data_IF_732868956073
#
_entry.id   IF_732868956073
#
_cell.length_a   1.000
_cell.length_b   1.000
_cell.length_c   1.000
_cell.angle_alpha   90.00
_cell.angle_beta   90.00
_cell.angle_gamma   90.00
#
_symmetry.space_group_name_H-M   'P 1'
#
loop_
_entity.id
_entity.type
_entity.pdbx_description
1 polymer ?
#
# COMPACT_ATOMS: atom_id res chain seq x y z
N UNK A 1 29.72 -35.28 -9.17
CA UNK A 1 29.27 -36.70 -10.31
C UNK A 1 28.29 -36.59 -11.07
N UNK A 2 28.22 -36.31 -12.22
CA UNK A 2 26.92 -36.27 -13.36
C UNK A 2 26.77 -34.94 -13.79
N UNK A 3 27.21 -33.29 -15.13
CA UNK A 3 27.28 -34.01 -15.71
C UNK A 3 26.28 -33.88 -16.89
N UNK A 4 26.31 -32.58 -17.17
CA UNK A 4 26.18 -32.07 -18.49
C UNK A 4 24.86 -32.73 -19.77
N UNK A 5 24.06 -32.32 -20.47
CA UNK A 5 24.00 -32.44 -22.15
C UNK A 5 23.55 -30.63 -22.43
N UNK A 6 23.91 -30.35 -23.20
CA UNK A 6 23.48 -29.08 -24.17
C UNK A 6 23.55 -30.18 -26.03
N UNK A 7 22.05 -29.63 -26.01
CA UNK A 7 21.67 -29.50 -27.38
C UNK A 7 21.56 -28.76 -28.15
N UNK A 8 22.56 -28.16 -29.00
CA UNK A 8 22.34 -27.16 -30.57
C UNK A 8 21.89 -27.86 -31.44
N UNK A 9 21.48 -27.18 -32.54
CA UNK A 9 20.93 -27.63 -33.41
C UNK A 9 20.51 -26.44 -34.48
N UNK A 10 21.14 -26.72 -35.49
CA UNK A 10 20.77 -25.30 -36.53
C UNK A 10 20.41 -25.09 -37.02
N UNK A 11 20.11 -23.91 -37.92
CA UNK A 11 19.84 -23.34 -39.33
C UNK A 11 19.78 -23.89 -40.45
N UNK A 12 19.14 -23.65 -41.55
CA UNK A 12 19.26 -24.22 -43.15
C UNK A 12 18.28 -22.99 -43.87
N UNK A 13 18.79 -22.31 -44.76
CA UNK A 13 18.47 -21.46 -45.46
C UNK A 13 18.22 -22.18 -46.76
N UNK A 14 17.40 -22.36 -47.58
CA UNK A 14 17.20 -22.03 -48.94
C UNK A 14 15.53 -21.78 -49.23
N UNK A 15 15.28 -21.08 -50.05
CA UNK A 15 15.41 -20.28 -51.76
C UNK A 15 14.64 -20.11 -52.17
N UNK A 16 14.54 -19.08 -52.98
CA UNK A 16 13.31 -18.43 -54.42
C UNK A 16 12.81 -19.48 -55.08
N UNK A 17 11.48 -19.75 -56.07
CA UNK A 17 12.11 -18.84 -57.52
C UNK A 17 10.05 -18.84 -57.78
N UNK A 18 9.78 -18.04 -58.51
CA UNK A 18 8.81 -17.81 -59.57
C UNK A 18 7.47 -18.64 -59.33
N UNK A 19 6.51 -17.63 -59.85
CA UNK A 19 5.54 -17.55 -60.89
C UNK A 19 4.54 -18.45 -60.91
N UNK A 20 3.11 -18.08 -61.25
CA UNK A 20 2.09 -18.45 -61.71
C UNK A 20 0.56 -17.77 -61.84
N UNK A 21 0.27 -17.21 -62.84
CA UNK A 21 -1.00 -16.51 -63.33
C UNK A 21 -2.03 -17.46 -62.85
N UNK A 22 -3.16 -16.65 -62.21
CA UNK A 22 -4.92 -17.34 -62.48
C UNK A 22 -5.75 -17.27 -61.47
N UNK A 23 -6.67 -16.28 -61.82
CA UNK A 23 -8.13 -15.74 -61.04
C UNK A 23 -8.82 -16.62 -61.72
N UNK A 24 -9.72 -17.39 -60.97
CA UNK A 24 -10.90 -16.46 -60.89
C UNK A 24 -11.91 -16.38 -59.63
N UNK A 25 -12.60 -15.51 -59.53
CA UNK A 25 -13.53 -14.58 -58.58
C UNK A 25 -14.60 -15.57 -57.92
N UNK A 26 -14.37 -15.75 -56.63
CA UNK A 26 -15.29 -16.27 -55.46
C UNK A 26 -16.16 -14.82 -55.07
N UNK A 27 -16.73 -15.23 -54.07
CA UNK A 27 -18.45 -14.47 -53.79
C UNK A 27 -18.27 -13.62 -52.61
N UNK A 28 -18.70 -12.18 -52.48
CA UNK A 28 -19.00 -11.35 -51.58
C UNK A 28 -18.40 -11.25 -50.30
N UNK A 29 -17.34 -10.34 -50.23
CA UNK A 29 -17.39 -9.82 -48.69
C UNK A 29 -18.64 -9.24 -48.57
N UNK A 30 -19.24 -9.35 -47.42
CA UNK A 30 -19.74 -8.76 -46.73
C UNK A 30 -18.92 -7.36 -45.88
N UNK A 31 -19.57 -6.48 -46.09
CA UNK A 31 -18.87 -5.25 -45.23
C UNK A 31 -18.42 -5.35 -43.36
N UNK A 32 -17.30 -5.56 -42.92
CA UNK A 32 -16.95 -5.67 -41.90
C UNK A 32 -17.68 -4.35 -41.23
N UNK A 33 -18.33 -4.45 -40.44
CA UNK A 33 -18.78 -3.56 -39.86
C UNK A 33 -17.59 -2.94 -38.17
N UNK A 34 -16.70 -2.41 -38.82
CA UNK A 34 -15.50 -1.49 -37.84
C UNK A 34 -16.39 -0.79 -37.04
N UNK A 35 -16.47 -1.33 -35.71
CA UNK A 35 -16.96 -0.47 -34.96
C UNK A 35 -15.80 1.21 -34.63
N UNK A 36 -16.20 1.89 -34.60
CA UNK A 36 -15.93 3.41 -34.94
C UNK A 36 -14.87 3.28 -33.54
N UNK A 37 -13.52 3.25 -33.57
CA UNK A 37 -12.38 3.25 -32.44
C UNK A 37 -12.61 4.39 -31.75
N UNK A 38 -13.80 4.58 -30.59
CA UNK A 38 -13.68 5.97 -29.63
C UNK A 38 -12.82 6.50 -28.90
N UNK A 39 -11.96 6.66 -29.52
CA UNK A 39 -10.59 7.54 -29.00
C UNK A 39 -10.87 8.77 -28.38
N UNK A 40 -11.29 9.22 -28.22
CA UNK A 40 -11.72 10.71 -27.11
C UNK A 40 -13.12 10.58 -26.80
N UNK A 41 -13.69 10.04 -26.14
CA UNK A 41 -14.51 10.01 -24.86
C UNK A 41 -14.00 9.82 -23.70
N UNK A 42 -13.94 11.12 -22.96
CA UNK A 42 -13.26 11.19 -21.76
C UNK A 42 -14.77 10.89 -20.79
N UNK A 43 -14.43 9.87 -19.89
CA UNK A 43 -15.46 9.44 -18.97
C UNK A 43 -15.52 10.03 -17.60
N UNK A 44 -15.87 10.71 -17.24
CA UNK A 44 -16.10 11.65 -16.18
C UNK A 44 -17.94 11.02 -14.89
N UNK A 45 -16.59 11.05 -13.91
CA UNK A 45 -18.02 10.33 -12.97
C UNK A 45 -19.38 11.40 -12.92
N UNK A 46 -20.58 10.41 -12.95
CA UNK A 46 -21.55 10.74 -12.85
C UNK A 46 -22.38 11.79 -11.23
N UNK A 47 -22.48 13.12 -11.64
CA UNK A 47 -22.60 13.58 -10.62
C UNK A 47 -23.86 13.01 -9.36
N UNK A 48 -24.87 12.31 -9.72
CA UNK A 48 -25.24 11.26 -9.03
C UNK A 48 -24.65 10.31 -7.74
N UNK A 49 -23.85 9.48 -8.98
CA UNK A 49 -22.66 8.57 -7.86
C UNK A 49 -21.96 9.79 -7.36
N UNK A 50 -21.14 10.45 -7.86
CA UNK A 50 -20.44 11.52 -6.69
C UNK A 50 -21.41 11.59 -5.60
N UNK A 51 -22.67 12.41 -5.39
CA UNK A 51 -23.22 12.30 -4.05
C UNK A 51 -23.54 10.84 -3.08
N UNK A 52 -23.85 9.92 -4.37
CA UNK A 52 -23.62 8.42 -3.25
C UNK A 52 -22.66 7.83 -2.53
N UNK A 53 -21.52 7.90 -3.31
CA UNK A 53 -20.19 8.02 -2.72
C UNK A 53 -19.42 8.92 -1.62
N UNK A 54 -20.04 10.29 -1.75
CA UNK A 54 -19.72 11.20 -0.80
C UNK A 54 -20.93 11.08 0.53
N UNK A 55 -21.43 10.71 0.39
CA UNK A 55 -22.56 9.42 1.55
C UNK A 55 -22.03 8.82 1.80
N UNK A 56 -21.05 7.45 1.30
CA UNK A 56 -21.15 6.96 1.40
C UNK A 56 -19.60 7.08 2.27
N UNK A 57 -19.09 7.52 1.99
CA UNK A 57 -17.54 8.04 2.58
C UNK A 57 -18.25 8.65 4.03
N UNK A 58 -19.17 9.55 4.15
CA UNK A 58 -19.90 10.07 5.91
C UNK A 58 -19.92 8.41 6.47
N UNK A 59 -20.75 7.48 6.26
CA UNK A 59 -21.02 7.01 6.30
C UNK A 59 -19.79 5.67 7.04
N UNK A 60 -19.27 5.57 6.16
CA UNK A 60 -17.79 5.04 6.68
C UNK A 60 -16.88 5.24 7.52
N UNK A 61 -17.23 6.67 7.84
CA UNK A 61 -15.99 8.11 8.85
C UNK A 61 -17.11 7.20 9.75
N UNK A 62 -18.07 7.83 9.90
CA UNK A 62 -19.15 6.97 11.44
C UNK A 62 -18.93 5.70 11.61
N UNK A 63 -18.14 5.37 11.19
CA UNK A 63 -17.87 3.34 11.55
C UNK A 63 -17.03 2.85 11.34
N UNK A 64 -15.90 3.86 11.64
CA UNK A 64 -14.22 4.15 11.59
C UNK A 64 -13.99 2.56 12.84
N UNK A 65 -13.08 1.83 12.26
CA UNK A 65 -12.95 0.38 12.45
C UNK A 65 -11.56 -0.01 12.44
N UNK A 66 -10.71 -0.32 13.89
CA UNK A 66 -9.33 -0.78 13.84
C UNK A 66 -8.73 -1.48 12.69
N UNK A 67 -7.39 -1.41 12.42
CA UNK A 67 -6.70 -2.51 11.69
C UNK A 67 -7.01 -4.09 12.08
N UNK A 68 -7.44 -4.88 11.23
CA UNK A 68 -8.05 -6.04 11.38
C UNK A 68 -9.19 -6.53 12.33
N UNK A 69 -9.95 -5.99 12.15
CA UNK A 69 -11.24 -5.09 12.76
C UNK A 69 -12.26 -4.30 12.22
N UNK A 70 -12.06 -4.83 10.40
CA UNK A 70 -12.81 -3.86 9.48
C UNK A 70 -14.29 -4.65 9.30
N UNK A 71 -14.86 -5.51 10.24
CA UNK A 71 -16.19 -5.71 10.08
C UNK A 71 -17.50 -5.16 9.44
N UNK A 72 -17.69 -3.95 10.16
CA UNK A 72 -19.09 -3.37 9.57
C UNK A 72 -18.45 -2.92 8.68
N UNK A 73 -17.29 -1.86 8.76
CA UNK A 73 -16.67 -1.22 7.49
C UNK A 73 -17.11 -2.06 5.73
N UNK A 74 -16.45 -3.23 5.74
CA UNK A 74 -16.36 -4.48 4.66
C UNK A 74 -17.82 -4.53 4.58
N UNK A 75 -18.90 -4.97 5.84
CA UNK A 75 -20.56 -4.87 5.46
C UNK A 75 -21.03 -3.66 4.65
N UNK A 76 -20.56 -2.88 4.90
CA UNK A 76 -21.19 -1.45 4.40
C UNK A 76 -20.68 -1.44 2.77
N UNK A 77 -19.76 -1.37 2.89
CA UNK A 77 -18.47 -1.91 1.21
C UNK A 77 -19.56 -2.88 0.08
N UNK A 78 -19.90 -3.37 0.77
CA UNK A 78 -20.48 -4.48 0.35
C UNK A 78 -21.86 -4.58 -0.31
N UNK A 79 -22.91 -3.82 0.96
CA UNK A 79 -23.89 -3.51 0.37
C UNK A 79 -24.14 -2.73 -0.18
N UNK A 80 -23.64 -1.65 -0.10
CA UNK A 80 -23.11 -0.63 -1.30
C UNK A 80 -22.82 -0.79 -2.92
N UNK A 81 -22.04 -1.85 -2.88
CA UNK A 81 -21.83 -2.44 -4.23
C UNK A 81 -22.90 -3.63 -4.79
N UNK A 82 -23.65 -4.07 -3.58
CA UNK A 82 -24.93 -5.05 -4.18
C UNK A 82 -26.23 -4.21 -4.30
N UNK A 83 -26.21 -3.13 -3.73
CA UNK A 83 -27.13 -2.66 -4.20
C UNK A 83 -27.03 -1.39 -5.25
N UNK A 84 -25.87 -0.70 -5.60
CA UNK A 84 -25.77 0.24 -7.22
C UNK A 84 -25.06 -0.44 -7.88
N UNK A 85 -24.56 -1.68 -8.23
CA UNK A 85 -23.57 -2.49 -9.16
C UNK A 85 -24.41 -3.81 -9.48
N UNK A 86 -23.75 -4.41 -10.71
CA UNK A 86 -24.00 -5.87 -10.64
C UNK A 86 -22.89 -6.90 -11.05
N UNK A 87 -21.51 -6.09 -9.96
CA UNK A 87 -20.17 -6.77 -10.30
C UNK A 87 -20.39 -8.06 -9.47
N UNK A 88 -19.61 -8.98 -9.89
CA UNK A 88 -19.66 -10.06 -8.56
C UNK A 88 -18.35 -9.79 -7.67
N UNK A 89 -18.81 -10.22 -6.43
CA UNK A 89 -18.50 -9.46 -4.95
C UNK A 89 -17.52 -10.76 -4.34
N UNK A 90 -16.35 -11.16 -4.66
CA UNK A 90 -16.12 -12.42 -3.71
C UNK A 90 -14.93 -11.45 -2.71
N UNK A 91 -15.76 -12.32 -1.28
CA UNK A 91 -15.11 -12.40 0.26
C UNK A 91 -14.33 -13.66 0.27
N UNK A 92 -13.00 -12.60 1.12
CA UNK A 92 -11.61 -13.19 1.09
C UNK A 92 -11.67 -13.41 2.98
N UNK A 93 -10.62 -14.16 3.55
CA UNK A 93 -10.06 -14.31 5.29
C UNK A 93 -9.90 -12.32 5.35
N UNK A 94 -11.44 -11.83 5.62
CA UNK A 94 -11.56 -10.58 6.34
C UNK A 94 -10.81 -9.40 5.30
N UNK A 95 -10.88 -9.59 3.96
CA UNK A 95 -10.68 -8.28 3.15
C UNK A 95 -12.00 -9.27 2.02
N UNK A 96 -12.40 -8.03 0.82
CA UNK A 96 -12.96 -8.50 -0.58
C UNK A 96 -12.57 -8.11 -1.76
N UNK A 97 -12.96 -8.32 -2.70
CA UNK A 97 -12.67 -7.71 -3.86
C UNK A 97 -14.25 -7.90 -4.67
N UNK A 98 -14.56 -6.65 -5.90
CA UNK A 98 -15.32 -6.66 -6.77
C UNK A 98 -14.61 -7.09 -7.92
N UNK A 99 -15.26 -7.28 -9.23
CA UNK A 99 -14.83 -7.51 -9.94
C UNK A 99 -16.08 -7.37 -11.61
N UNK A 100 -15.80 -6.74 -12.62
CA UNK A 100 -16.10 -6.35 -13.93
C UNK A 100 -15.15 -7.02 -14.56
N UNK A 101 -15.40 -8.26 -15.29
CA UNK A 101 -15.17 -9.12 -16.66
C UNK A 101 -15.00 -8.22 -18.10
N UNK A 102 -13.97 -8.37 -18.10
CA UNK A 102 -13.67 -7.75 -19.59
C UNK A 102 -14.57 -8.11 -20.95
N UNK A 103 -14.14 -7.66 -21.79
CA UNK A 103 -15.24 -8.30 -23.18
C UNK A 103 -13.95 -9.15 -23.89
N UNK A 104 -12.75 -8.90 -24.06
CA UNK A 104 -11.97 -9.62 -24.51
C UNK A 104 -10.52 -10.25 -23.57
N UNK A 105 -10.80 -11.59 -23.34
CA UNK A 105 -9.90 -12.55 -22.37
C UNK A 105 -8.07 -12.01 -22.58
N UNK A 106 -8.07 -12.22 -23.32
CA UNK A 106 -6.54 -11.47 -23.93
C UNK A 106 -5.79 -10.20 -23.92
N UNK A 107 -6.57 -9.38 -23.11
CA UNK A 107 -6.68 -7.93 -23.32
C UNK A 107 -5.85 -7.88 -21.40
N UNK A 108 -5.86 -8.60 -21.09
CA UNK A 108 -5.37 -8.63 -19.66
C UNK A 108 -6.35 -8.29 -18.27
N UNK A 109 -5.89 -8.43 -17.30
CA UNK A 109 -6.26 -7.38 -16.11
C UNK A 109 -5.76 -6.56 -15.43
N UNK A 110 -6.46 -5.48 -14.96
CA UNK A 110 -6.01 -4.38 -14.22
C UNK A 110 -6.92 -4.41 -12.46
N UNK A 111 -5.89 -3.85 -11.81
CA UNK A 111 -6.60 -3.79 -10.20
C UNK A 111 -6.17 -2.44 -9.78
N UNK A 112 -7.55 -2.23 -8.97
CA UNK A 112 -7.20 -0.81 -8.01
C UNK A 112 -7.61 -1.29 -6.71
N UNK A 113 -6.60 -0.40 -6.02
CA UNK A 113 -6.77 -0.92 -4.03
C UNK A 113 -6.88 0.22 -3.39
N UNK A 114 -8.18 0.10 -2.48
CA UNK A 114 -8.18 0.55 -1.33
C UNK A 114 -7.58 0.21 -0.03
N UNK A 115 -7.22 1.00 1.09
CA UNK A 115 -7.49 0.44 2.21
C UNK A 115 -8.78 0.87 2.83
N UNK A 116 -9.27 0.05 3.75
CA UNK A 116 -10.31 0.31 4.76
C UNK A 116 -10.00 0.45 6.09
N UNK A 117 -9.46 0.39 7.10
CA UNK A 117 -9.46 0.68 8.49
C UNK A 117 -9.19 1.81 8.40
N UNK A 118 -8.93 2.21 10.70
CA UNK A 118 -9.12 3.03 10.65
C UNK A 118 -7.91 3.41 11.86
N UNK A 119 -7.37 4.81 12.53
CA UNK A 119 -6.44 4.66 13.45
C UNK A 119 -7.21 4.86 14.47
N UNK A 120 -6.45 4.68 15.92
CA UNK A 120 -6.45 4.69 17.06
C UNK A 120 -6.46 6.30 17.79
N UNK A 121 -7.14 7.56 16.75
CA UNK A 121 -6.92 8.86 17.23
C UNK A 121 -8.60 9.16 17.27
N UNK A 122 -8.54 9.67 18.17
CA UNK A 122 -9.89 10.88 19.21
C UNK A 122 -10.35 11.83 18.10
N UNK A 123 -11.61 11.68 17.55
CA UNK A 123 -12.41 12.89 16.96
C UNK A 123 -12.22 13.90 17.56
N UNK A 124 -11.75 15.23 16.76
CA UNK A 124 -11.70 16.57 17.69
C UNK A 124 -12.30 17.56 16.59
N UNK A 125 -12.85 17.11 15.91
CA UNK A 125 -13.63 17.77 14.97
C UNK A 125 -14.94 18.04 14.95
N UNK A 126 -15.90 18.77 15.29
CA UNK A 126 -17.31 19.16 14.67
C UNK A 126 -17.76 18.88 13.56
N UNK A 127 -17.91 17.44 13.45
CA UNK A 127 -18.63 16.78 11.78
C UNK A 127 -19.81 16.50 11.85
N UNK A 128 -20.53 16.41 10.86
CA UNK A 128 -22.19 15.70 11.53
C UNK A 128 -22.41 14.55 11.26
N UNK A 129 -20.81 13.54 10.77
CA UNK A 129 -20.72 12.41 10.68
C UNK A 129 -19.34 11.82 11.27
N UNK A 130 -18.85 12.48 12.32
CA UNK A 130 -18.42 12.38 13.13
C UNK A 130 -18.00 10.64 13.73
N UNK A 131 -17.02 10.18 13.78
CA UNK A 131 -16.88 8.52 14.24
C UNK A 131 -18.11 8.27 15.41
N UNK A 132 -18.40 7.37 15.27
CA UNK A 132 -19.72 6.53 16.79
C UNK A 132 -18.68 5.84 17.01
N UNK A 133 -17.77 5.53 16.98
CA UNK A 133 -16.63 4.68 17.98
C UNK A 133 -15.48 5.89 18.66
N UNK A 134 -15.58 5.70 19.96
CA UNK A 134 -14.66 6.31 20.81
C UNK A 134 -13.43 6.08 20.71
N UNK A 135 -12.11 7.05 20.25
CA UNK A 135 -10.91 7.05 20.24
C UNK A 135 -10.47 6.12 19.36
N UNK A 136 -11.23 6.18 17.72
CA UNK A 136 -11.00 5.93 17.24
C UNK A 136 -11.55 7.06 15.40
N UNK A 137 -10.82 6.71 14.61
CA UNK A 137 -11.09 7.58 13.51
C UNK A 137 -10.75 7.76 12.54
N UNK A 138 -10.95 7.77 11.02
CA UNK A 138 -10.48 8.31 9.80
C UNK A 138 -9.45 9.18 9.72
N UNK A 139 -8.34 8.98 10.33
CA UNK A 139 -7.15 10.19 10.08
C UNK A 139 -6.01 10.14 8.78
N UNK A 140 -6.44 9.08 8.62
CA UNK A 140 -5.68 8.70 7.16
C UNK A 140 -6.36 8.89 5.67
N UNK A 141 -7.54 8.75 5.90
CA UNK A 141 -8.53 9.51 4.47
C UNK A 141 -8.68 7.66 3.99
N UNK A 142 -8.81 6.66 4.94
CA UNK A 142 -9.08 5.34 3.97
C UNK A 142 -10.85 5.16 3.45
N UNK A 143 -11.63 5.99 4.52
CA UNK A 143 -13.18 6.11 4.08
C UNK A 143 -12.91 6.74 2.76
N UNK A 144 -12.48 7.47 2.17
CA UNK A 144 -12.54 8.69 1.17
C UNK A 144 -11.85 7.60 -0.44
N UNK A 145 -10.76 6.86 0.33
CA UNK A 145 -9.87 5.98 -0.38
C UNK A 145 -10.86 4.72 -1.03
N UNK A 146 -11.78 4.24 -0.06
CA UNK A 146 -12.74 3.11 -0.71
C UNK A 146 -13.91 3.85 -1.09
N UNK A 147 -14.48 5.01 -0.59
CA UNK A 147 -15.63 5.38 -1.62
C UNK A 147 -15.25 5.81 -2.72
N UNK A 148 -13.52 6.59 -3.23
CA UNK A 148 -13.64 6.83 -4.81
C UNK A 148 -13.51 5.67 -5.61
N UNK A 149 -12.79 3.88 -5.20
CA UNK A 149 -13.22 3.19 -5.37
C UNK A 149 -14.38 2.36 -5.64
N UNK A 150 -15.48 2.35 -4.79
CA UNK A 150 -17.22 2.44 -5.20
C UNK A 150 -17.32 3.41 -6.16
N UNK A 151 -16.58 4.01 -6.65
CA UNK A 151 -17.24 5.79 -7.33
C UNK A 151 -16.51 4.75 -9.06
N UNK A 152 -15.51 4.49 -9.03
CA UNK A 152 -15.10 3.47 -10.11
C UNK A 152 -16.06 2.18 -10.13
N UNK A 153 -16.41 1.31 -9.77
CA UNK A 153 -17.30 0.42 -9.51
C UNK A 153 -18.93 1.11 -10.18
N UNK A 154 -19.22 2.20 -9.55
CA UNK A 154 -20.52 2.41 -10.11
C UNK A 154 -20.44 3.24 -11.58
N UNK A 155 -19.26 3.70 -12.29
CA UNK A 155 -18.97 3.99 -13.41
C UNK A 155 -18.89 2.58 -14.26
N UNK A 156 -17.67 1.96 -14.26
CA UNK A 156 -17.71 0.16 -14.39
C UNK A 156 -18.88 -0.60 -14.63
N UNK A 157 -19.65 -0.04 -13.86
CA UNK A 157 -21.15 -0.91 -14.16
C UNK A 157 -22.08 -0.36 -15.50
N UNK A 158 -21.73 0.92 -16.19
CA UNK A 158 -22.78 1.59 -16.72
C UNK A 158 -21.73 1.14 -18.53
N UNK A 159 -20.70 0.35 -18.22
CA UNK A 159 -20.52 -0.35 -19.72
C UNK A 159 -19.42 -1.65 -19.07
N UNK A 160 -18.78 -2.50 -20.79
CA UNK A 160 -18.00 -3.26 -20.44
C UNK A 160 -16.93 -3.08 -21.05
N UNK A 161 -15.30 -3.03 -19.92
CA UNK A 161 -14.67 -2.77 -20.60
C UNK A 161 -13.66 -3.43 -20.86
N UNK A 162 -13.10 -3.25 -22.04
CA UNK A 162 -11.87 -4.55 -22.35
C UNK A 162 -11.16 -5.61 -22.26
N UNK A 163 -10.52 -4.85 -20.68
CA UNK A 163 -9.73 -5.51 -19.76
C UNK A 163 -10.48 -5.94 -18.31
N UNK A 164 -10.52 -7.27 -17.67
CA UNK A 164 -11.17 -7.06 -16.68
C UNK A 164 -10.28 -6.32 -15.08
N UNK A 165 -11.12 -6.03 -14.82
CA UNK A 165 -11.12 -4.89 -14.11
C UNK A 165 -11.46 -5.78 -12.48
N UNK A 166 -10.31 -5.69 -11.32
CA UNK A 166 -10.13 -5.79 -10.19
C UNK A 166 -10.49 -4.59 -9.45
N UNK A 167 -11.30 -4.66 -8.06
CA UNK A 167 -11.12 -3.62 -7.41
C UNK A 167 -11.01 -4.21 -5.81
N UNK A 168 -9.57 -4.10 -5.14
CA UNK A 168 -9.57 -4.42 -3.92
C UNK A 168 -9.64 -3.89 -2.32
N UNK A 169 -10.39 -4.37 -1.67
CA UNK A 169 -10.81 -3.34 -0.39
C UNK A 169 -9.88 -4.19 0.40
N UNK A 170 -9.08 -3.95 0.62
CA UNK A 170 -7.74 -3.95 1.81
C UNK A 170 -7.94 -3.97 2.90
N UNK A 171 -7.89 -4.63 4.24
CA UNK A 171 -7.81 -4.42 5.30
C UNK A 171 -6.98 -3.75 6.16
N UNK A 172 -6.58 -3.86 7.41
CA UNK A 172 -4.83 -3.70 7.76
C UNK A 172 -4.12 -2.99 7.55
N UNK A 173 -3.84 -1.95 6.89
CA UNK A 173 -3.01 -1.24 5.85
C UNK A 173 -1.92 -0.50 7.22
N UNK A 174 -2.70 0.22 7.96
CA UNK A 174 -1.91 0.98 9.10
C UNK A 174 -1.06 -0.15 9.84
N UNK A 175 -1.15 -1.16 10.13
CA UNK A 175 0.01 -2.68 10.88
C UNK A 175 0.81 -2.96 10.02
N UNK A 176 1.02 -2.66 8.17
CA UNK A 176 1.53 -3.33 7.50
C UNK A 176 1.11 -4.87 7.17
N UNK A 177 -0.55 -4.74 7.57
CA UNK A 177 -0.83 -6.82 7.29
C UNK A 177 -1.71 -7.27 6.35
N UNK A 178 -2.33 -5.94 5.71
CA UNK A 178 -3.23 -6.06 4.46
C UNK A 178 -2.45 -6.15 3.17
N UNK A 179 -1.32 -5.87 3.02
CA UNK A 179 -1.00 -5.83 1.35
C UNK A 179 -0.33 -7.25 0.85
N UNK A 180 0.21 -7.85 1.62
CA UNK A 180 0.41 -9.45 1.39
C UNK A 180 -0.63 -10.46 0.86
N UNK A 181 -2.01 -10.20 1.05
CA UNK A 181 -2.85 -10.93 0.82
C UNK A 181 -3.65 -10.02 -0.44
N UNK A 182 -3.60 -8.91 -0.28
CA UNK A 182 -3.86 -8.53 -2.27
C UNK A 182 -2.40 -8.81 -2.91
N UNK A 183 -1.30 -8.93 -2.63
CA UNK A 183 -0.23 -9.27 -3.56
C UNK A 183 -0.39 -10.54 -3.59
N UNK A 184 -0.61 -11.69 -3.13
CA UNK A 184 -0.34 -12.94 -3.25
C UNK A 184 -1.65 -13.24 -4.29
N UNK A 185 -2.97 -12.74 -3.97
CA UNK A 185 -4.14 -12.92 -5.13
C UNK A 185 -3.76 -12.30 -5.98
N UNK A 186 -2.98 -10.95 -6.70
CA UNK A 186 -2.66 -10.53 -8.18
C UNK A 186 -1.67 -11.17 -8.78
N UNK A 187 -0.58 -12.27 -7.84
CA UNK A 187 0.30 -13.29 -8.77
C UNK A 187 -0.70 -14.52 -9.02
N UNK A 188 -1.47 -15.02 -8.22
CA UNK A 188 -1.91 -16.25 -8.33
C UNK A 188 -3.37 -16.25 -9.20
N UNK A 189 -3.87 -14.75 -9.54
CA UNK A 189 -4.73 -14.31 -10.66
C UNK A 189 -4.09 -13.57 -12.07
N UNK A 190 -2.82 -13.74 -12.19
CA UNK A 190 -2.20 -12.84 -12.80
C UNK A 190 -2.11 -11.83 -13.07
N UNK A 191 -2.86 -10.57 -12.31
CA UNK A 191 -3.20 -9.38 -12.83
C UNK A 191 -2.15 -8.74 -13.26
N UNK A 192 -2.09 -8.55 -14.38
CA UNK A 192 -1.18 -7.12 -15.14
C UNK A 192 -0.31 -5.85 -14.87
N UNK A 193 -1.73 -5.17 -13.91
CA UNK A 193 -1.10 -3.93 -13.30
C UNK A 193 -2.11 -4.08 -12.29
N UNK A 194 -1.25 -2.90 -11.45
CA UNK A 194 -2.03 -2.58 -9.65
C UNK A 194 -1.93 -0.95 -10.02
N UNK A 195 -3.00 -0.23 -9.83
CA UNK A 195 -2.25 1.05 -9.08
C UNK A 195 -3.55 1.34 -7.71
N UNK A 196 -3.29 2.75 -6.50
CA UNK A 196 -3.76 2.72 -5.41
C UNK A 196 -3.57 4.65 -6.10
N UNK A 197 -4.16 4.94 -5.09
CA UNK A 197 -3.96 6.34 -4.60
C UNK A 197 -3.74 6.95 -2.90
N UNK A 198 -3.27 7.37 -2.89
CA UNK A 198 -3.64 8.44 -1.18
C UNK A 198 -3.70 9.96 -1.39
N UNK A 199 -4.37 10.07 -0.11
CA UNK A 199 -4.33 11.81 -0.44
C UNK A 199 -3.18 12.19 0.09
N UNK A 200 -2.83 13.53 -0.09
CA UNK A 200 -1.70 14.16 0.48
C UNK A 200 -1.89 15.06 0.68
N UNK A 201 -1.40 16.40 1.90
CA UNK A 201 -1.89 17.77 2.06
C UNK A 201 -0.34 18.24 1.34
N UNK A 202 -0.36 19.78 1.49
CA UNK A 202 1.02 20.62 1.18
C UNK A 202 0.54 20.38 -0.48
N UNK A 203 -0.30 19.96 -1.30
CA UNK A 203 -0.47 20.53 -2.52
C UNK A 203 -1.60 20.73 -3.21
N UNK A 204 -1.70 21.32 -4.06
CA UNK A 204 -2.84 22.41 -4.26
C UNK A 204 -4.05 20.78 -4.46
N UNK A 205 -5.19 21.55 -4.59
CA UNK A 205 -6.10 20.76 -4.04
C UNK A 205 -6.26 19.44 -5.72
N UNK A 206 -6.74 18.62 -5.38
CA UNK A 206 -6.78 17.84 -7.10
C UNK A 206 -5.78 17.72 -7.81
N UNK A 207 -4.97 18.37 -7.28
CA UNK A 207 -3.03 17.74 -8.70
C UNK A 207 -3.10 16.35 -8.07
N UNK A 208 -2.51 15.63 -9.10
CA UNK A 208 -1.89 14.41 -9.03
C UNK A 208 -0.07 14.78 -8.89
N UNK A 209 -0.18 13.92 -7.52
CA UNK A 209 1.34 14.46 -6.77
C UNK A 209 1.88 13.03 -7.08
N UNK A 210 2.98 12.48 -7.51
CA UNK A 210 3.58 11.57 -8.09
C UNK A 210 5.14 11.48 -7.80
N UNK A 211 6.12 10.09 -7.50
CA UNK A 211 7.28 10.17 -7.64
C UNK A 211 7.79 8.86 -8.19
N UNK A 212 8.82 9.04 -9.77
CA UNK A 212 9.29 8.09 -10.02
C UNK A 212 10.01 7.08 -9.41
N UNK A 213 10.28 6.00 -10.14
CA UNK A 213 10.70 4.53 -8.45
C UNK A 213 9.96 4.79 -7.12
N UNK A 214 11.32 4.64 -5.89
CA UNK A 214 11.05 4.48 -5.05
C UNK A 214 10.25 5.73 -4.35
N UNK A 215 8.99 5.56 -3.72
CA UNK A 215 8.22 6.67 -3.13
C UNK A 215 8.29 6.52 -1.71
N UNK A 216 7.83 5.37 -1.32
CA UNK A 216 8.05 5.37 0.13
C UNK A 216 8.85 4.37 0.91
N UNK A 217 9.55 4.92 1.94
CA UNK A 217 10.68 3.79 2.80
C UNK A 217 9.77 2.48 3.15
N UNK A 218 10.64 1.40 3.32
CA UNK A 218 10.69 0.30 4.14
C UNK A 218 10.73 0.51 5.94
N UNK A 219 9.49 0.23 6.54
CA UNK A 219 9.70 0.72 7.83
C UNK A 219 9.25 -0.67 8.61
N UNK A 220 9.83 -1.48 10.01
CA UNK A 220 9.69 -2.00 10.82
C UNK A 220 9.39 -1.48 12.37
N UNK A 221 8.62 -2.42 13.20
CA UNK A 221 8.74 -2.19 14.69
C UNK A 221 9.92 -2.95 15.10
N UNK A 222 10.90 -2.48 16.22
CA UNK A 222 11.43 -4.01 16.63
C UNK A 222 11.27 -3.77 18.38
N UNK A 223 10.91 -4.85 18.79
CA UNK A 223 11.22 -5.03 20.36
C UNK A 223 12.22 -5.65 20.40
N UNK A 224 13.36 -5.00 21.67
CA UNK A 224 14.03 -6.24 21.85
C UNK A 224 13.97 -6.88 23.39
N UNK A 225 14.06 -7.88 24.02
CA UNK A 225 13.39 -8.10 25.29
C UNK A 225 14.86 -8.82 26.07
N UNK A 226 15.32 -8.33 27.18
CA UNK A 226 16.35 -8.58 27.84
C UNK A 226 16.06 -9.45 28.73
N UNK A 227 16.48 -10.71 29.25
CA UNK A 227 15.90 -11.58 30.49
C UNK A 227 16.88 -12.05 31.11
N UNK A 228 16.87 -11.44 32.43
CA UNK A 228 18.47 -11.51 33.59
C UNK A 228 17.44 -12.11 34.73
N UNK A 229 18.02 -12.12 36.03
CA UNK A 229 17.50 -11.91 36.96
C UNK A 229 17.61 -10.82 38.69
N UNK A 230 16.24 -10.73 38.94
CA UNK A 230 16.00 -10.01 40.23
C UNK A 230 17.24 -9.78 41.32
N UNK A 231 17.48 -8.59 42.22
CA UNK A 231 18.15 -9.36 43.46
C UNK A 231 17.61 -7.86 43.65
N UNK A 232 18.23 -7.95 45.34
CA UNK A 232 18.07 -6.63 46.28
C UNK A 232 18.93 -5.75 45.90
N UNK A 233 18.67 -4.35 45.45
CA UNK A 233 19.46 -2.94 45.22
C UNK A 233 20.62 -3.54 46.18
N UNK A 234 20.74 -3.87 47.40
CA UNK A 234 22.13 -3.67 47.55
C UNK A 234 22.94 -4.73 47.71
N UNK A 235 22.77 -6.01 46.97
CA UNK A 235 23.08 -7.26 46.04
C UNK A 235 23.08 -7.30 44.85
N UNK A 236 23.70 -6.09 44.04
CA UNK A 236 23.52 -6.30 42.67
C UNK A 236 24.31 -7.56 41.85
N UNK A 237 25.10 -8.40 42.45
CA UNK A 237 26.08 -9.10 42.29
C UNK A 237 25.04 -10.21 42.12
N UNK A 238 23.96 -10.67 42.88
CA UNK A 238 23.21 -11.83 42.82
C UNK A 238 21.93 -11.66 41.66
N UNK A 239 22.01 -10.51 40.91
CA UNK A 239 21.32 -10.31 39.73
C UNK A 239 21.88 -10.66 38.73
N UNK A 240 20.93 -10.36 37.40
CA UNK A 240 21.52 -9.98 36.28
C UNK A 240 20.38 -9.05 35.50
N UNK A 241 21.01 -7.70 35.84
CA UNK A 241 20.48 -6.53 35.40
C UNK A 241 20.56 -6.00 33.64
N UNK A 242 19.26 -5.76 33.04
CA UNK A 242 19.64 -5.20 31.86
C UNK A 242 19.71 -4.37 31.11
N UNK A 243 19.72 -3.19 32.24
CA UNK A 243 20.05 -2.32 31.91
C UNK A 243 21.08 -1.34 31.71
N UNK A 244 22.06 -1.93 31.68
CA UNK A 244 23.39 -1.71 30.94
C UNK A 244 23.61 -2.20 29.07
N UNK A 245 23.04 -3.06 29.15
CA UNK A 245 22.86 -3.65 27.77
C UNK A 245 22.03 -3.20 27.37
N UNK A 246 21.06 -2.91 27.42
CA UNK A 246 19.67 -1.85 26.60
C UNK A 246 20.36 -0.67 26.38
N UNK A 247 20.86 0.00 27.29
CA UNK A 247 22.27 1.60 26.88
C UNK A 247 23.17 1.62 26.28
N UNK A 248 24.14 0.42 26.41
CA UNK A 248 24.89 -0.13 25.23
C UNK A 248 24.37 -0.15 23.58
N UNK A 249 23.18 -0.78 23.64
CA UNK A 249 22.13 -0.78 22.17
C UNK A 249 21.61 0.31 21.62
N UNK A 250 21.11 1.04 22.39
CA UNK A 250 20.36 2.29 22.67
C UNK A 250 21.73 3.44 21.71
N UNK A 251 22.76 3.25 22.44
CA UNK A 251 23.95 4.13 22.15
C UNK A 251 24.88 3.27 20.69
N UNK A 252 24.69 2.29 20.77
CA UNK A 252 24.80 1.75 19.23
C UNK A 252 24.32 1.72 17.98
N UNK A 253 22.65 2.28 18.33
CA UNK A 253 21.64 2.10 17.14
C UNK A 253 22.26 3.53 16.83
N UNK A 254 22.52 4.36 17.74
CA UNK A 254 23.07 5.98 16.91
C UNK A 254 24.14 6.16 16.22
N UNK A 255 24.99 5.27 17.00
CA UNK A 255 26.60 4.88 16.16
C UNK A 255 26.34 4.62 14.66
N UNK A 256 25.24 3.17 14.05
CA UNK A 256 24.92 2.28 13.00
C UNK A 256 24.32 3.83 12.33
N UNK A 257 23.83 4.68 12.48
CA UNK A 257 22.87 5.67 11.57
C UNK A 257 24.13 6.48 11.11
N UNK A 258 25.49 6.54 11.58
CA UNK A 258 26.70 7.00 10.67
C UNK A 258 27.45 6.62 9.50
N UNK A 259 27.09 5.20 10.02
CA UNK A 259 27.59 3.89 9.24
C UNK A 259 26.86 4.64 7.54
N UNK A 260 27.83 3.98 6.27
CA UNK A 260 26.97 4.46 4.92
C UNK A 260 26.53 3.54 4.43
N UNK A 261 25.12 3.65 4.46
CA UNK A 261 24.18 2.81 3.45
C UNK A 261 24.22 3.30 2.12
N UNK A 262 23.19 2.50 1.33
CA UNK A 262 22.48 2.42 -0.06
C UNK A 262 21.61 4.03 -0.17
N UNK A 263 20.91 4.54 0.91
CA UNK A 263 19.43 5.24 0.89
C UNK A 263 20.17 6.04 2.55
N UNK A 264 18.36 6.33 2.79
CA UNK A 264 18.28 7.17 3.88
C UNK A 264 17.90 5.55 4.67
N UNK A 265 18.51 6.14 5.88
CA UNK A 265 18.00 4.64 7.18
C UNK A 265 17.99 6.00 8.48
N UNK A 266 16.87 5.58 9.11
CA UNK A 266 16.55 5.95 10.31
C UNK A 266 16.43 5.04 11.42
N UNK A 267 16.48 4.87 12.98
CA UNK A 267 16.47 3.99 13.88
C UNK A 267 15.92 4.95 15.31
N UNK A 268 14.84 4.84 15.52
CA UNK A 268 14.03 5.90 16.36
C UNK A 268 13.34 4.87 17.58
N UNK A 269 14.18 5.36 19.18
CA UNK A 269 13.82 4.70 19.98
C UNK A 269 12.56 5.20 20.50
N UNK A 270 11.47 4.28 20.40
CA UNK A 270 10.08 4.63 21.21
C UNK A 270 9.65 4.13 22.35
N UNK A 271 10.84 3.02 23.09
CA UNK A 271 10.29 3.06 24.51
C UNK A 271 11.51 2.26 25.06
N UNK A 272 12.12 2.43 26.41
CA UNK A 272 13.04 1.97 27.12
C UNK A 272 12.35 1.43 28.02
N UNK A 273 12.22 -0.16 28.78
CA UNK A 273 11.76 -0.49 30.19
C UNK A 273 12.69 -1.11 30.78
N UNK A 274 12.84 -0.47 31.91
CA UNK A 274 14.13 -2.15 32.64
C UNK A 274 13.55 -1.86 34.61
N UNK A 275 12.92 -3.16 34.33
CA UNK A 275 12.75 -3.29 36.30
C UNK A 275 11.05 -2.47 36.31
N UNK A 276 10.61 -2.83 37.82
CA UNK A 276 9.57 -2.13 38.00
C UNK A 276 9.25 -0.57 39.05
N UNK A 277 10.36 -0.23 38.74
CA UNK A 277 10.92 1.32 39.54
C UNK A 277 10.94 1.17 40.65
N UNK A 278 11.12 0.21 41.47
CA UNK A 278 11.47 0.09 42.92
C UNK A 278 12.74 0.36 43.43
N UNK A 279 12.76 1.17 43.96
CA UNK A 279 14.47 1.28 44.50
C UNK A 279 15.32 -0.15 45.06
N UNK A 280 14.18 -0.91 45.85
CA UNK A 280 15.25 -1.77 46.77
C UNK A 280 15.22 -3.25 45.97
N UNK A 281 14.39 -2.93 44.51
CA UNK A 281 14.64 -4.61 43.86
C UNK A 281 15.59 -3.68 42.22
N UNK A 282 16.94 -4.76 42.24
CA UNK A 282 17.43 -4.32 40.76
C UNK A 282 16.86 -5.32 39.62
N UNK A 283 16.44 -4.54 38.55
CA UNK A 283 16.02 -5.09 37.40
C UNK A 283 16.16 -6.28 36.95
N UNK A 284 15.20 -7.50 36.49
CA UNK A 284 15.53 -8.60 36.06
C UNK A 284 15.13 -8.91 34.95
N UNK A 285 14.25 -8.04 34.16
CA UNK A 285 14.12 -8.11 32.59
C UNK A 285 13.77 -6.76 32.38
N UNK A 286 13.65 -6.35 30.75
CA UNK A 286 13.60 -4.94 30.38
C UNK A 286 13.66 -4.95 29.10
N UNK A 287 12.89 -4.33 28.04
CA UNK A 287 12.53 -3.90 26.56
C UNK A 287 13.05 -2.86 26.15
N UNK A 288 13.61 -2.83 25.14
CA UNK A 288 13.89 -1.76 23.76
C UNK A 288 12.67 -2.06 22.89
N UNK A 289 12.07 -0.74 22.90
CA UNK A 289 11.76 -0.95 21.77
C UNK A 289 12.17 0.79 20.64
N UNK A 290 11.93 0.09 19.24
CA UNK A 290 12.27 0.70 18.40
C UNK A 290 11.64 0.59 16.59
N UNK A 291 11.39 1.81 16.31
CA UNK A 291 10.89 1.88 14.39
C UNK A 291 12.51 2.10 14.18
N UNK A 292 12.57 0.79 13.06
CA UNK A 292 13.63 1.11 11.96
C UNK A 292 12.95 1.95 10.76
N UNK A 293 13.47 2.13 9.64
CA UNK A 293 13.00 3.04 8.68
C UNK A 293 14.29 3.06 7.58
N UNK A 294 14.07 2.40 6.36
CA UNK A 294 15.42 2.74 5.35
C UNK A 294 14.37 3.07 4.10
N UNK A 295 15.40 3.73 3.26
CA UNK A 295 14.87 3.72 1.95
C UNK A 295 15.01 2.79 0.98
N UNK A 296 15.57 1.12 1.28
CA UNK A 296 15.43 0.50 0.53
C UNK A 296 15.87 -1.01 1.74
N UNK A 297 14.81 -2.11 1.57
CA UNK A 297 15.08 -2.88 2.25
C UNK A 297 16.24 -3.77 2.62
N UNK A 298 16.73 -3.64 2.01
CA UNK A 298 18.58 -4.57 1.73
C UNK A 298 18.95 -3.29 3.47
N UNK A 299 18.95 -2.26 3.30
CA UNK A 299 19.53 -1.50 4.50
C UNK A 299 18.89 -1.58 5.42
N UNK A 300 17.19 -1.96 5.53
CA UNK A 300 16.54 -2.23 7.11
C UNK A 300 16.90 -3.70 7.49
N UNK A 301 17.32 -4.67 6.41
CA UNK A 301 17.59 -5.85 6.40
C UNK A 301 18.81 -5.72 7.23
N UNK A 302 20.13 -4.84 6.79
CA UNK A 302 21.11 -4.69 7.33
C UNK A 302 21.35 -4.30 8.17
N UNK A 303 20.48 -3.11 8.90
CA UNK A 303 20.45 -2.71 9.98
C UNK A 303 19.82 -3.31 11.18
N UNK A 304 19.05 -4.20 10.43
CA UNK A 304 18.28 -5.05 11.68
C UNK A 304 19.39 -6.14 12.24
N UNK A 305 19.72 -6.67 11.18
CA UNK A 305 21.27 -7.62 11.61
C UNK A 305 22.41 -7.51 12.83
N UNK A 306 22.95 -6.50 12.61
CA UNK A 306 23.55 -5.29 12.97
C UNK A 306 23.42 -5.45 14.36
N UNK A 307 21.94 -4.28 14.41
CA UNK A 307 21.40 -4.58 16.12
C UNK A 307 21.36 -5.69 16.74
N UNK A 308 20.65 -6.57 16.11
CA UNK A 308 20.28 -7.82 16.96
C UNK A 308 21.60 -8.52 17.00
N UNK A 309 22.64 -8.84 16.63
CA UNK A 309 24.10 -8.90 16.46
C UNK A 309 24.87 -8.51 17.97
N UNK A 310 24.69 -6.66 17.52
CA UNK A 310 25.29 -6.23 19.30
C UNK A 310 24.14 -6.60 20.39
N UNK A 311 22.82 -6.73 20.40
CA UNK A 311 22.25 -6.43 21.28
C UNK A 311 22.49 -8.07 22.23
N UNK A 312 22.71 -9.10 21.15
CA UNK A 312 22.98 -10.56 21.45
C UNK A 312 24.18 -10.44 22.19
N UNK A 313 25.63 -9.88 21.72
CA UNK A 313 26.81 -9.94 22.37
C UNK A 313 26.64 -9.29 24.10
N UNK A 314 25.88 -8.21 23.89
CA UNK A 314 25.91 -6.95 24.85
C UNK A 314 25.42 -8.37 26.00
N UNK A 315 24.20 -9.18 25.69
CA UNK A 315 23.24 -9.77 26.62
C UNK A 315 23.98 -11.11 27.10
N UNK A 316 25.06 -11.63 25.90
CA UNK A 316 26.13 -12.30 26.35
C UNK A 316 27.01 -12.19 27.52
N UNK A 317 27.92 -11.13 27.62
CA UNK A 317 28.76 -10.68 28.33
C UNK A 317 28.16 -10.14 29.88
N UNK A 318 26.72 -9.71 29.86
CA UNK A 318 25.74 -9.62 31.19
C UNK A 318 25.26 -11.07 31.57
N UNK A 319 25.16 -12.10 31.18
CA UNK A 319 24.83 -13.51 31.48
C UNK A 319 23.01 -13.39 31.22
N UNK A 320 22.81 -12.71 30.37
CA UNK A 320 21.15 -12.63 30.10
C UNK A 320 20.81 -13.30 29.01
N UNK A 321 19.44 -13.14 28.66
CA UNK A 321 19.29 -14.06 27.22
C UNK A 321 18.54 -12.76 26.65
N UNK A 322 18.03 -13.08 25.37
CA UNK A 322 17.20 -12.32 24.61
C UNK A 322 16.43 -12.69 23.71
N UNK A 323 15.55 -12.05 23.51
CA UNK A 323 14.44 -12.22 22.58
C UNK A 323 14.13 -10.66 21.76
N UNK A 324 13.06 -11.38 20.42
CA UNK A 324 12.89 -10.14 19.67
C UNK A 324 12.13 -10.26 19.06
N UNK A 325 11.47 -9.43 18.60
CA UNK A 325 10.17 -9.40 17.83
C UNK A 325 9.76 -8.04 16.99
N UNK A 326 9.65 -8.52 15.57
CA UNK A 326 8.80 -7.67 14.32
C UNK A 326 7.45 -7.35 14.66
N UNK A 327 7.17 -5.87 14.43
CA UNK A 327 5.69 -5.50 14.49
C UNK A 327 5.37 -4.65 13.09
N UNK A 328 4.47 -4.66 12.62
CA UNK A 328 4.21 -3.37 11.45
C UNK A 328 5.33 -3.03 10.33
N UNK A 329 5.78 -4.70 9.83
CA UNK A 329 6.49 -4.33 8.64
C UNK A 329 5.81 -4.12 7.08
N UNK A 330 6.43 -2.71 6.94
CA UNK A 330 6.20 -2.57 5.77
C UNK A 330 7.06 -2.57 4.29
N UNK A 331 7.04 -2.74 3.43
CA UNK A 331 8.16 -2.90 2.65
C UNK A 331 7.97 -1.45 1.75
N UNK A 332 9.07 -0.89 0.96
CA UNK A 332 9.46 -0.31 0.13
C UNK A 332 8.55 -0.12 -0.85
N UNK A 333 7.99 1.06 -1.69
CA UNK A 333 7.03 1.06 -2.26
C UNK A 333 7.90 1.87 -3.66
N UNK A 334 7.62 0.90 -4.29
CA UNK A 334 8.38 1.27 -5.81
C UNK A 334 7.25 1.55 -7.04
N UNK A 335 7.00 2.46 -7.25
CA UNK A 335 6.45 2.45 -8.75
C UNK A 335 7.35 1.96 -9.89
N UNK A 336 6.25 1.73 -10.70
CA UNK A 336 7.12 0.89 -12.07
C UNK A 336 6.83 2.50 -13.19
N UNK A 337 8.42 2.60 -13.91
CA UNK A 337 7.70 3.55 -15.21
C UNK A 337 7.22 3.51 -15.52
N UNK A 338 6.36 2.43 -16.05
CA UNK A 338 5.21 1.65 -16.92
C UNK A 338 3.97 2.50 -16.28
N UNK A 339 3.61 2.15 -14.70
CA UNK A 339 2.82 2.93 -14.27
C UNK A 339 2.88 4.01 -14.10
N UNK A 340 3.79 5.18 -13.62
CA UNK A 340 3.84 6.26 -13.61
C UNK A 340 3.34 6.88 -14.94
N UNK A 341 3.90 6.38 -16.13
CA UNK A 341 3.80 6.90 -17.73
C UNK A 341 1.67 6.85 -17.82
N UNK A 342 1.27 5.42 -17.17
CA UNK A 342 0.02 5.65 -17.36
C UNK A 342 -0.96 6.32 -16.41
N UNK A 343 -0.38 6.98 -15.25
CA UNK A 343 -0.66 7.74 -14.53
C UNK A 343 -1.43 8.99 -15.09
N UNK A 344 0.34 9.79 -15.30
CA UNK A 344 0.75 10.85 -16.15
C UNK A 344 -0.31 10.93 -17.48
N UNK A 345 -0.32 9.70 -18.10
CA UNK A 345 -1.44 9.87 -19.68
C UNK A 345 -2.68 10.04 -18.95
N UNK A 346 -3.31 9.49 -18.05
CA UNK A 346 -4.42 9.53 -17.35
C UNK A 346 -4.73 11.10 -16.80
N UNK A 347 -3.37 11.92 -16.38
CA UNK A 347 -3.74 12.59 -15.61
C UNK A 347 -4.54 14.13 -16.92
N UNK A 348 -3.32 14.16 -17.56
CA UNK A 348 -3.01 14.70 -19.14
C UNK A 348 -4.59 14.63 -19.75
N UNK A 349 -5.35 13.71 -19.56
CA UNK A 349 -6.23 13.26 -20.41
C UNK A 349 -7.64 13.82 -19.84
N UNK A 350 -7.42 14.24 -18.30
CA UNK A 350 -8.21 14.99 -17.40
C UNK A 350 -7.98 16.16 -17.36
N UNK A 351 -6.88 16.73 -18.08
CA UNK A 351 -6.60 18.11 -17.74
C UNK A 351 -6.08 18.65 -16.13
N UNK A 352 -5.62 17.54 -15.16
CA UNK A 352 -5.25 17.47 -14.27
C UNK A 352 -3.79 17.85 -13.92
N UNK A 353 -2.86 18.75 -12.99
CA UNK A 353 -2.07 19.64 -12.80
C UNK A 353 -1.31 18.38 -12.09
N UNK A 354 -0.08 18.03 -12.49
CA UNK A 354 1.15 17.18 -12.02
C UNK A 354 2.34 18.07 -11.31
N UNK A 355 2.49 16.84 -10.62
CA UNK A 355 3.48 17.67 -9.78
C UNK A 355 4.35 16.32 -9.26
N UNK A 356 5.21 16.64 -9.66
CA UNK A 356 6.34 15.65 -8.61
C UNK A 356 7.25 15.64 -7.41
N UNK A 357 7.02 14.80 -6.51
CA UNK A 357 7.99 14.76 -5.33
C UNK A 357 9.29 14.81 -5.48
N UNK A 358 10.51 15.12 -5.17
CA UNK A 358 11.49 15.46 -5.33
C UNK A 358 11.81 14.68 -3.98
N UNK A 359 11.18 14.85 -2.89
CA UNK A 359 11.87 13.69 -1.95
C UNK A 359 11.26 12.80 -1.70
N UNK A 360 11.43 11.64 -1.01
CA UNK A 360 10.68 10.92 -0.62
C UNK A 360 9.40 11.28 0.38
N UNK A 361 8.41 10.63 0.37
CA UNK A 361 7.38 10.78 1.79
C UNK A 361 7.39 9.53 2.60
N UNK A 362 7.89 10.30 3.75
CA UNK A 362 8.36 9.05 4.94
C UNK A 362 7.41 8.61 5.51
N UNK A 363 6.26 8.52 5.05
CA UNK A 363 4.80 7.39 5.39
C UNK A 363 5.57 5.96 4.93
N UNK A 364 5.04 4.78 6.20
CA UNK A 364 4.89 3.28 5.02
C UNK A 364 3.83 2.90 4.60
N UNK A 365 4.03 2.40 3.95
CA UNK A 365 2.62 1.83 2.98
C UNK A 365 2.35 0.48 2.61
N UNK A 366 1.87 -0.37 2.83
CA UNK A 366 1.69 -2.10 2.60
C UNK A 366 1.63 -2.43 0.93
N UNK A 367 0.85 -1.39 0.31
CA UNK A 367 0.69 -1.47 -1.33
C UNK A 367 2.52 -1.78 -2.32
N UNK A 368 3.66 -1.53 -1.45
CA UNK A 368 4.10 -2.40 -2.29
C UNK A 368 4.73 -3.69 -2.54
N UNK A 369 4.28 -4.25 -1.48
CA UNK A 369 3.98 -6.11 -1.32
C UNK A 369 2.99 -6.34 -2.88
N UNK A 370 2.14 -5.15 -3.42
CA UNK A 370 1.45 -5.49 -4.91
C UNK A 370 2.33 -5.06 -5.64
N UNK A 371 3.07 -3.72 -5.87
CA UNK A 371 3.82 -3.51 -6.62
C UNK A 371 5.21 -4.33 -6.92
N UNK A 372 4.98 -5.48 -6.21
CA UNK A 372 6.58 -6.54 -6.01
C UNK A 372 5.74 -7.55 -7.32
N UNK A 373 4.35 -8.06 -7.37
CA UNK A 373 3.55 -8.93 -8.19
C UNK A 373 3.54 -8.86 -9.83
N UNK A 374 3.28 -6.82 -10.28
CA UNK A 374 3.24 -6.49 -11.32
C UNK A 374 3.73 -5.23 -11.05
N UNK A 375 4.11 -4.97 -12.83
CA UNK A 375 3.89 -3.03 -12.84
C UNK A 375 2.36 -2.74 -12.28
N UNK A 376 2.85 -1.61 -11.46
CA UNK A 376 1.75 -0.54 -10.93
C UNK A 376 2.40 0.54 -10.53
N UNK A 377 1.51 1.60 -10.00
CA UNK A 377 1.84 3.03 -9.02
C UNK A 377 0.82 3.25 -8.09
N UNK A 378 1.13 3.73 -7.23
CA UNK A 378 0.85 4.51 -5.71
C UNK A 378 1.13 5.59 -6.29
N UNK A 379 0.09 6.68 -6.62
CA UNK A 379 0.11 8.14 -6.75
C UNK A 379 -0.49 8.65 -5.37
N UNK A 380 0.07 10.03 -5.29
CA UNK A 380 -1.15 10.55 -3.96
C UNK A 380 -2.02 12.29 -5.13
N UNK A 381 -2.96 12.39 -4.21
CA UNK A 381 -3.81 13.32 -4.77
C UNK A 381 -4.04 14.56 -3.77
N UNK A 382 -3.58 15.49 -4.29
CA UNK A 382 -3.04 16.69 -3.27
C UNK A 382 -4.74 17.25 -2.51
N UNK A 383 -4.70 17.49 -1.27
CA UNK A 383 -5.69 18.02 -0.57
C UNK A 383 -5.62 19.62 -0.34
N UNK A 384 -5.03 19.95 -0.54
CA UNK A 384 -4.58 21.58 -0.50
C UNK A 384 -3.01 22.18 0.18
N UNK A 385 -2.71 22.91 0.11
CA UNK A 385 -1.59 23.12 0.59
C UNK A 385 -1.30 23.82 1.86
N UNK A 386 -2.52 24.13 2.86
CA UNK A 386 -2.49 24.17 4.05
C UNK A 386 -3.42 23.20 4.24
N UNK A 387 -3.93 22.30 3.97
CA UNK A 387 -4.64 21.05 4.88
C UNK A 387 -4.44 20.44 6.26
N UNK A 388 -5.17 19.76 6.74
CA UNK A 388 -4.74 20.01 7.99
C UNK A 388 -3.84 17.89 7.57
N UNK A 389 -2.48 17.93 8.95
CA UNK A 389 -1.83 16.70 8.14
C UNK A 389 -2.73 15.37 8.19
N UNK A 390 -2.19 14.60 7.78
CA UNK A 390 -2.86 12.63 8.35
C UNK A 390 -2.17 12.59 9.38
N UNK A 391 -2.73 11.91 10.38
CA UNK A 391 -3.32 11.59 11.94
C UNK A 391 -2.72 12.26 12.52
N UNK A 392 -3.11 13.63 12.22
CA UNK A 392 -3.80 14.30 13.25
C UNK A 392 -5.19 14.93 13.43
N UNK A 393 -5.62 14.96 14.76
CA UNK A 393 -6.87 15.02 15.27
C UNK A 393 -8.02 15.70 14.45
N UNK A 394 -7.49 17.00 13.82
CA UNK A 394 -7.56 17.66 13.20
C UNK A 394 -8.02 17.60 11.44
N UNK A 395 -7.61 16.29 11.57
CA UNK A 395 -7.27 15.65 9.61
C UNK A 395 -9.24 15.08 9.81
N UNK A 396 -9.72 15.36 8.45
CA UNK A 396 -10.72 15.00 7.73
C UNK A 396 -10.20 15.08 6.29
N UNK A 397 -10.69 14.11 5.88
CA UNK A 397 -10.96 13.54 3.86
C UNK A 397 -11.57 14.49 3.41
N UNK A 398 -10.67 15.51 2.55
CA UNK A 398 -11.27 16.47 1.80
C UNK A 398 -12.52 15.59 0.45
N UNK A 399 -13.35 16.06 0.67
CA UNK A 399 -14.39 15.42 -0.44
C UNK A 399 -14.55 15.74 -1.67
N UNK A 400 -13.66 17.60 -1.57
CA UNK A 400 -13.69 17.53 -2.95
C UNK A 400 -12.77 17.22 -3.71
N UNK A 401 -11.94 15.94 -3.63
CA UNK A 401 -11.20 15.32 -4.13
C UNK A 401 -11.46 13.67 -4.41
N UNK A 402 -13.19 13.56 -4.40
CA UNK A 402 -13.41 12.27 -4.75
C UNK A 402 -13.80 11.80 -6.24
N UNK A 403 -14.01 13.17 -6.77
CA UNK A 403 -14.39 13.22 -7.99
C UNK A 403 -12.73 12.61 -8.46
N UNK A 404 -11.93 13.83 -8.52
CA UNK A 404 -10.73 13.36 -8.96
C UNK A 404 -10.78 12.04 -9.07
N UNK A 405 -10.45 11.62 -8.00
CA UNK A 405 -9.93 9.56 -7.55
C UNK A 405 -10.34 9.15 -8.04
N UNK A 406 -11.70 8.87 -8.38
CA UNK A 406 -12.85 8.19 -9.27
C UNK A 406 -12.33 8.49 -10.56
N UNK A 407 -12.33 9.21 -11.11
CA UNK A 407 -11.89 9.60 -12.57
C UNK A 407 -10.43 9.42 -13.11
N UNK A 408 -9.79 9.55 -12.00
CA UNK A 408 -8.74 8.97 -12.35
C UNK A 408 -8.52 7.13 -12.35
N UNK A 409 -9.04 6.72 -11.64
CA UNK A 409 -9.13 4.96 -12.00
C UNK A 409 -9.97 5.00 -12.83
N UNK A 410 -11.38 5.44 -13.12
CA UNK A 410 -11.72 5.16 -14.37
C UNK A 410 -11.31 5.43 -15.90
N UNK A 411 -10.00 6.26 -15.78
CA UNK A 411 -9.67 6.87 -16.96
C UNK A 411 -8.45 5.71 -16.82
N UNK A 412 -7.40 5.30 -16.03
CA UNK A 412 -6.47 3.98 -15.96
C UNK A 412 -7.26 2.50 -16.78
N UNK A 413 -8.87 2.42 -15.80
CA UNK A 413 -9.24 1.44 -16.41
C UNK A 413 -9.51 1.37 -17.69
N UNK A 414 -10.08 2.12 -18.32
CA UNK A 414 -9.89 2.83 -19.86
C UNK A 414 -9.09 2.81 -21.13
N UNK A 415 -7.83 2.59 -20.40
CA UNK A 415 -6.48 3.27 -20.91
C UNK A 415 -6.08 1.44 -21.50
N UNK A 416 -5.73 1.23 -23.17
CA UNK A 416 -5.06 0.49 -24.04
C UNK A 416 -3.85 0.28 -23.80
#
# INVERSE_FOLDING_TARGET
MYNHIIAIIPFLRAGADKSLKGSPAGPGICPGFSFPRMRNIIFRMDKENLVKITQLRHRLHQCAELSGRELETGRLLREFLKENTSLEIVEKNGWFYAVKRGADPEAGSIAFRADIDALPIEESIDLPYASLHAGVSHKCGHDGHSAALCGLALELDRFTPARTVYLLFQKAEEIGDGGKYCAAFIKETGISEVYAFHNLNGFPVSSIVYRRGLTQPASEGLELRFLGKTSHASAPEDGRNPAAAIAETVLYAERLLQEKYSGMVLCTVTGIQAGTGDFGISAGEGSLRMTLRAEYEADMALLLEKLLAFAGACADKAGLKTEHAIFDYFPETRNSDFGIRRVLAAADRLHLKTVEMEKLWRASEDFGYCLKECPGAMFCIGTGENYPALHTKEYDFNDRILETAADMFLTLAQAE
#
